data_IF_205136726944
#
_entry.id   IF_205136726944
#
_cell.length_a   1.000
_cell.length_b   1.000
_cell.length_c   1.000
_cell.angle_alpha   90.00
_cell.angle_beta   90.00
_cell.angle_gamma   90.00
#
_symmetry.space_group_name_H-M   'P 1'
#
loop_
_entity.id
_entity.type
_entity.pdbx_description
1 polymer ?
#
# COMPACT_ATOMS: atom_id res chain seq x y z
N UNK A 1 20.22 -71.71 6.70
CA UNK A 1 21.73 -71.97 6.10
C UNK A 1 21.92 -70.64 5.24
N UNK A 2 22.77 -69.81 6.30
CA UNK A 2 23.71 -68.88 5.30
C UNK A 2 24.78 -68.95 5.05
N UNK A 3 25.05 -68.79 3.84
CA UNK A 3 26.44 -68.24 3.18
C UNK A 3 26.80 -67.33 2.46
N UNK A 4 27.45 -65.83 2.97
CA UNK A 4 27.68 -64.68 2.11
C UNK A 4 29.08 -64.84 2.10
N UNK A 5 29.59 -65.29 -0.01
CA UNK A 5 30.38 -65.07 0.11
C UNK A 5 31.34 -63.40 0.35
N UNK A 6 32.64 -63.33 0.49
CA UNK A 6 33.87 -62.57 -0.19
C UNK A 6 33.44 -61.31 -0.73
N UNK A 7 34.79 -60.34 0.14
CA UNK A 7 35.96 -59.60 -0.92
C UNK A 7 35.39 -58.35 -1.06
N UNK A 8 35.78 -57.19 0.45
CA UNK A 8 37.22 -56.56 -0.21
C UNK A 8 36.93 -55.34 -0.68
N UNK A 9 38.08 -54.36 -0.53
CA UNK A 9 38.40 -52.88 -0.78
C UNK A 9 37.59 -52.05 -0.53
N UNK A 10 37.70 -51.15 0.12
CA UNK A 10 38.97 -50.18 0.12
C UNK A 10 38.84 -48.68 -0.52
N UNK A 11 38.71 -47.49 0.30
CA UNK A 11 38.95 -46.70 0.00
C UNK A 11 38.63 -45.67 -1.63
N UNK A 12 37.57 -44.57 -1.37
CA UNK A 12 38.07 -42.91 -2.15
C UNK A 12 37.50 -42.33 -0.94
N UNK A 13 38.58 -41.52 -0.48
CA UNK A 13 38.20 -40.26 0.36
C UNK A 13 37.94 -38.65 -0.82
N UNK A 14 36.69 -38.31 -0.55
CA UNK A 14 36.07 -37.22 -1.57
C UNK A 14 35.56 -36.48 -0.55
N UNK A 15 36.36 -35.18 0.06
CA UNK A 15 35.52 -33.82 0.13
C UNK A 15 34.62 -33.11 -0.47
N UNK A 16 33.58 -32.86 0.09
CA UNK A 16 32.13 -31.97 -0.71
C UNK A 16 31.55 -31.58 0.60
N UNK A 17 31.92 -30.67 1.56
CA UNK A 17 31.07 -29.89 2.89
C UNK A 17 30.66 -29.03 1.38
N UNK A 18 29.88 -29.38 1.04
CA UNK A 18 28.98 -28.10 0.40
C UNK A 18 27.61 -27.72 0.77
N UNK A 19 27.78 -27.50 1.86
CA UNK A 19 26.17 -26.34 2.54
C UNK A 19 25.94 -25.44 1.91
N UNK A 20 25.49 -25.09 0.41
CA UNK A 20 25.36 -23.99 0.35
C UNK A 20 23.80 -23.45 1.38
N UNK A 21 24.72 -22.99 2.24
CA UNK A 21 23.74 -21.87 3.04
C UNK A 21 23.26 -21.00 1.95
N UNK A 22 22.15 -20.66 1.04
CA UNK A 22 21.47 -19.48 0.33
C UNK A 22 21.15 -18.94 1.45
N UNK A 23 21.52 -17.94 2.30
CA UNK A 23 21.47 -16.55 2.32
C UNK A 23 20.84 -16.38 1.24
N UNK A 24 19.42 -16.67 1.01
CA UNK A 24 18.46 -15.57 0.78
C UNK A 24 18.83 -14.36 0.82
N UNK A 25 19.40 -13.22 0.52
CA UNK A 25 19.71 -12.28 0.82
C UNK A 25 18.26 -11.53 1.18
N UNK A 26 17.80 -11.47 2.57
CA UNK A 26 17.13 -10.40 3.06
C UNK A 26 16.76 -9.48 2.09
N UNK A 27 15.64 -9.30 1.58
CA UNK A 27 14.85 -8.69 0.81
C UNK A 27 15.60 -6.97 1.53
N UNK A 28 16.49 -6.32 0.75
CA UNK A 28 16.82 -5.25 1.28
C UNK A 28 15.61 -4.64 2.07
N UNK A 29 15.85 -4.46 3.76
CA UNK A 29 15.12 -3.80 4.21
C UNK A 29 14.20 -2.36 3.34
N UNK A 30 13.73 -2.21 2.91
CA UNK A 30 12.67 -1.19 2.25
C UNK A 30 12.52 -0.55 3.72
N UNK A 31 13.69 0.73 3.79
CA UNK A 31 13.89 1.75 5.03
C UNK A 31 12.97 2.82 4.25
N UNK A 32 11.65 1.99 4.71
CA UNK A 32 10.63 3.19 4.90
C UNK A 32 11.11 4.04 6.06
N UNK A 33 12.68 4.72 6.23
CA UNK A 33 12.89 5.82 6.70
C UNK A 33 11.37 6.71 6.19
N UNK A 34 10.64 6.70 6.77
CA UNK A 34 9.53 7.40 6.67
C UNK A 34 9.85 9.05 7.42
N UNK A 35 10.82 9.68 6.56
CA UNK A 35 11.14 11.02 7.74
C UNK A 35 9.97 11.70 8.41
N UNK A 36 10.47 11.54 9.13
CA UNK A 36 9.04 12.10 9.96
C UNK A 36 8.68 13.78 9.34
N UNK A 37 7.61 13.42 8.93
CA UNK A 37 6.66 14.51 7.81
C UNK A 37 6.54 13.97 6.48
N UNK A 38 6.49 12.74 6.10
CA UNK A 38 6.17 12.19 4.90
C UNK A 38 4.76 11.76 5.01
N UNK A 39 3.89 11.43 4.44
CA UNK A 39 2.44 11.04 4.72
C UNK A 39 2.57 10.34 3.40
N UNK A 40 3.04 9.17 3.32
CA UNK A 40 3.44 8.12 2.33
C UNK A 40 2.19 7.06 2.04
N UNK A 41 1.10 7.02 1.71
CA UNK A 41 0.01 6.22 1.62
C UNK A 41 0.26 5.05 0.52
N UNK A 42 0.32 3.74 0.57
CA UNK A 42 0.46 2.69 -0.08
C UNK A 42 -0.52 1.86 0.16
N UNK A 43 -1.71 1.83 0.48
CA UNK A 43 -2.65 0.41 0.58
C UNK A 43 -2.40 -0.62 1.08
N UNK A 44 -1.20 -1.30 1.94
CA UNK A 44 -0.24 -2.63 2.31
C UNK A 44 -0.87 -2.80 3.51
N UNK A 45 -2.20 -2.08 4.34
CA UNK A 45 -2.45 -2.62 5.70
C UNK A 45 -3.80 -2.89 5.63
N UNK A 46 -4.04 -4.29 5.75
CA UNK A 46 -5.40 -4.64 5.30
C UNK A 46 -5.44 -5.56 4.51
N UNK A 47 -6.55 -6.32 3.69
CA UNK A 47 -6.95 -7.55 3.01
C UNK A 47 -7.96 -6.90 1.75
N UNK A 48 -7.86 -7.39 0.47
CA UNK A 48 -8.37 -6.52 -0.35
C UNK A 48 -10.00 -7.26 -0.31
N UNK A 49 -11.17 -5.96 -0.59
CA UNK A 49 -12.08 -5.78 0.25
C UNK A 49 -12.51 -5.19 1.24
N UNK A 50 -11.03 -4.85 2.20
CA UNK A 50 -11.48 -3.94 3.17
C UNK A 50 -11.76 -2.54 2.92
N UNK A 51 -12.22 -2.00 3.86
CA UNK A 51 -11.90 -0.15 3.75
C UNK A 51 -11.16 0.16 3.67
N UNK A 52 -10.43 1.30 3.30
CA UNK A 52 -9.48 1.95 3.38
C UNK A 52 -9.75 2.88 4.89
N UNK A 53 -8.75 2.48 5.74
CA UNK A 53 -9.54 2.96 6.96
C UNK A 53 -8.88 4.70 7.75
N UNK A 54 -8.08 5.34 6.86
CA UNK A 54 -7.90 6.05 7.34
C UNK A 54 -8.57 7.41 6.03
N UNK A 55 -8.87 7.03 5.43
CA UNK A 55 -10.09 7.48 3.90
C UNK A 55 -11.05 7.70 4.21
N UNK A 56 -12.21 8.80 3.45
CA UNK A 56 -13.48 8.62 3.81
C UNK A 56 -14.14 8.97 2.55
N UNK A 57 -15.12 8.32 2.20
CA UNK A 57 -16.24 8.55 1.08
C UNK A 57 -16.96 9.34 1.34
N UNK A 58 -17.10 10.77 1.07
CA UNK A 58 -18.43 11.74 1.44
C UNK A 58 -19.57 11.68 0.16
N UNK A 59 -19.33 11.34 -0.90
CA UNK A 59 -20.07 11.23 -1.69
C UNK A 59 -21.63 9.86 -1.55
N UNK A 60 -22.50 10.01 -1.58
CA UNK A 60 -23.48 9.51 -1.03
C UNK A 60 -23.60 8.30 -3.01
N UNK A 61 -23.95 6.83 -2.54
CA UNK A 61 -23.61 6.36 -3.85
C UNK A 61 -21.82 5.87 -4.45
N UNK A 62 -21.41 6.05 -3.33
CA UNK A 62 -20.04 5.52 -3.80
C UNK A 62 -19.24 4.96 -2.54
N UNK A 63 -18.08 3.60 -3.01
CA UNK A 63 -17.77 3.29 -2.07
C UNK A 63 -16.17 3.22 -2.04
N UNK A 64 -14.72 2.86 -0.88
CA UNK A 64 -14.01 2.80 -1.68
C UNK A 64 -13.59 1.44 -1.04
N UNK A 65 -12.60 0.93 -1.50
CA UNK A 65 -11.73 -0.24 -1.13
C UNK A 65 -10.77 -0.81 -1.50
N UNK A 66 -9.89 -1.22 -0.61
CA UNK A 66 -7.93 -1.95 -0.95
C UNK A 66 -8.89 -3.05 -2.31
N UNK A 67 -7.71 -3.09 -2.93
CA UNK A 67 -7.78 -3.96 -4.20
C UNK A 67 -6.03 -4.53 -4.69
N UNK A 68 -5.77 -5.36 -5.03
CA UNK A 68 -4.91 -6.50 -5.82
C UNK A 68 -4.66 -5.99 -7.05
N UNK A 69 -5.55 -5.61 -6.86
CA UNK A 69 -6.17 -4.71 -8.95
C UNK A 69 -4.64 -3.47 -9.30
N UNK A 70 -4.26 -3.44 -10.12
CA UNK A 70 -3.51 -2.26 -11.01
C UNK A 70 -3.11 -1.36 -9.73
N UNK A 71 -2.17 -2.16 -8.81
CA UNK A 71 -1.76 -1.64 -7.80
C UNK A 71 -0.34 -0.65 -9.02
N UNK A 72 0.07 0.45 -8.35
CA UNK A 72 1.24 1.41 -9.29
C UNK A 72 2.17 1.36 -8.46
N UNK A 73 2.40 0.85 -6.88
CA UNK A 73 3.58 0.29 -5.84
C UNK A 73 3.03 -0.95 -4.91
N UNK A 74 3.78 -1.75 -4.70
CA UNK A 74 3.67 -2.88 -3.89
C UNK A 74 2.58 -3.65 -4.20
N UNK A 75 1.76 -4.05 -3.70
CA UNK A 75 0.76 -5.59 -4.09
C UNK A 75 -0.94 -4.80 -4.19
N UNK A 76 -0.84 -3.94 -3.45
CA UNK A 76 -2.39 -3.39 -3.13
C UNK A 76 -2.52 -1.49 -3.69
N UNK A 77 -3.55 -1.07 -4.14
CA UNK A 77 -4.36 -0.14 -4.76
C UNK A 77 -5.54 0.26 -3.87
N UNK A 78 -6.05 1.31 -3.80
CA UNK A 78 -7.16 1.91 -3.46
C UNK A 78 -8.24 2.00 -4.52
N UNK A 79 -9.47 1.01 -4.97
CA UNK A 79 -10.60 1.43 -5.96
C UNK A 79 -11.49 2.32 -5.49
N UNK A 80 -11.93 3.33 -6.29
CA UNK A 80 -12.99 4.24 -5.83
C UNK A 80 -13.91 4.10 -6.87
N UNK A 81 -15.36 3.17 -6.59
CA UNK A 81 -16.44 2.88 -7.45
C UNK A 81 -17.83 3.32 -6.76
N UNK A 82 -18.56 3.71 -7.78
CA UNK A 82 -19.72 3.90 -7.74
C UNK A 82 -20.96 2.71 -7.39
N UNK A 83 -21.45 2.31 -6.21
CA UNK A 83 -22.32 1.36 -6.31
C UNK A 83 -23.26 1.54 -6.09
N UNK A 84 -24.37 2.63 -6.08
CA UNK A 84 -25.85 2.89 -6.42
C UNK A 84 -25.88 4.25 -6.97
N UNK A 85 -26.94 4.12 -7.92
CA UNK A 85 -27.83 5.47 -8.37
C UNK A 85 -27.74 7.03 -7.48
N UNK A 86 -26.79 8.08 -7.92
CA UNK A 86 -26.58 9.18 -7.39
C UNK A 86 -27.29 10.21 -8.46
N UNK A 87 -26.96 11.53 -7.95
CA UNK A 87 -27.29 12.34 -8.66
C UNK A 87 -26.04 13.79 -8.07
N UNK A 88 -24.63 12.71 -7.17
CA UNK A 88 -23.42 13.57 -7.06
C UNK A 88 -22.58 13.46 -8.58
N UNK A 89 -22.11 14.92 -8.66
CA UNK A 89 -21.41 15.14 -9.91
C UNK A 89 -19.98 13.87 -10.48
N UNK A 90 -19.30 13.46 -8.97
CA UNK A 90 -18.24 12.95 -8.94
C UNK A 90 -18.39 12.24 -7.81
N UNK A 91 -17.76 11.30 -7.34
CA UNK A 91 -17.00 10.20 -6.45
C UNK A 91 -15.87 10.70 -5.70
N UNK A 92 -15.69 11.08 -4.97
CA UNK A 92 -14.17 11.37 -3.96
C UNK A 92 -13.84 10.66 -2.85
N UNK A 93 -12.69 10.31 -2.66
CA UNK A 93 -11.84 9.87 -1.32
C UNK A 93 -11.64 10.84 -0.57
N UNK A 94 -11.38 10.98 0.70
CA UNK A 94 -10.78 12.45 0.97
C UNK A 94 -10.39 11.75 2.78
N UNK A 95 -8.78 12.38 2.55
CA UNK A 95 -8.17 12.10 4.09
C UNK A 95 -7.83 13.77 4.92
N UNK A 96 -8.12 13.46 6.00
CA UNK A 96 -7.86 14.72 7.01
C UNK A 96 -6.36 14.36 7.77
N UNK A 97 -5.45 14.83 8.07
CA UNK A 97 -4.25 15.20 8.72
C UNK A 97 -4.16 16.08 9.52
N UNK A 98 -3.24 16.54 10.82
CA UNK A 98 -2.63 17.89 11.03
C UNK A 98 -2.01 18.44 10.28
N UNK A 99 -2.12 19.71 9.71
CA UNK A 99 -1.25 20.42 8.89
C UNK A 99 -0.43 21.41 9.54
N UNK A 100 -0.27 21.26 10.74
CA UNK A 100 0.37 22.24 11.68
C UNK A 100 1.98 21.91 11.48
N UNK A 101 2.18 20.96 11.22
CA UNK A 101 4.38 21.03 10.89
C UNK A 101 4.39 21.26 9.75
N UNK A 102 3.33 21.56 8.92
CA UNK A 102 3.47 22.15 7.45
C UNK A 102 3.28 23.69 7.29
N UNK A 103 2.97 24.26 8.16
CA UNK A 103 2.61 25.54 8.72
C UNK A 103 4.13 26.50 8.25
N UNK A 104 3.99 27.15 6.93
CA UNK A 104 5.36 28.13 6.28
C UNK A 104 6.14 27.12 5.48
N UNK A 105 5.67 25.93 5.36
CA UNK A 105 6.51 25.04 3.86
C UNK A 105 5.62 24.87 2.99
N UNK A 106 6.95 24.66 1.98
CA UNK A 106 6.46 24.17 0.69
C UNK A 106 5.87 22.75 0.34
N UNK A 107 4.44 22.67 0.28
CA UNK A 107 4.05 20.82 0.47
C UNK A 107 3.67 20.68 -0.90
N UNK A 108 4.23 19.41 -0.96
CA UNK A 108 4.09 18.52 -2.61
C UNK A 108 3.03 17.99 -2.49
N UNK A 109 1.81 17.57 -3.10
CA UNK A 109 0.57 16.78 -3.55
C UNK A 109 0.83 15.92 -4.02
N UNK A 110 1.21 14.77 -4.64
CA UNK A 110 1.46 13.71 -5.29
C UNK A 110 0.78 12.20 -4.94
N UNK A 111 0.27 11.90 -6.46
CA UNK A 111 -0.18 10.47 -6.41
C UNK A 111 -0.44 9.46 -7.97
N UNK A 112 -0.22 8.19 -7.74
CA UNK A 112 -0.60 7.78 -9.11
C UNK A 112 -2.03 6.91 -9.24
N UNK A 113 -2.44 7.43 -10.06
CA UNK A 113 -3.90 7.66 -10.37
C UNK A 113 -4.78 6.81 -11.49
N UNK A 114 -5.23 5.56 -11.95
CA UNK A 114 -5.76 5.24 -13.17
C UNK A 114 -7.55 5.60 -13.30
N UNK A 115 -7.85 5.82 -14.26
CA UNK A 115 -9.58 6.53 -14.37
C UNK A 115 -9.77 5.81 -15.71
N UNK A 116 -10.61 5.17 -15.48
CA UNK A 116 -11.42 4.47 -16.10
C UNK A 116 -12.82 4.57 -15.95
N UNK A 117 -13.84 3.98 -17.36
CA UNK A 117 -14.75 4.21 -17.79
C UNK A 117 -15.14 4.83 -19.12
N UNK A 118 -16.38 4.68 -19.29
CA UNK A 118 -16.81 4.96 -20.97
C UNK A 118 -18.34 5.89 -20.87
N UNK A 119 -17.95 7.84 -20.80
CA UNK A 119 -16.29 7.73 -21.97
C UNK A 119 -15.52 7.82 -20.56
N UNK A 120 -14.02 8.00 -20.69
CA UNK A 120 -12.82 7.93 -19.89
C UNK A 120 -13.32 9.73 -19.07
N UNK A 121 -13.64 9.59 -17.84
CA UNK A 121 -13.66 10.46 -16.79
C UNK A 121 -12.32 11.25 -16.47
N UNK A 122 -12.90 12.85 -15.94
CA UNK A 122 -11.81 13.04 -15.55
C UNK A 122 -11.29 12.70 -14.06
N UNK A 123 -9.94 12.37 -13.85
CA UNK A 123 -9.37 12.68 -12.24
C UNK A 123 -9.01 13.76 -11.64
N UNK A 124 -8.95 14.33 -10.79
CA UNK A 124 -8.67 15.42 -9.87
C UNK A 124 -8.19 14.95 -8.84
N UNK A 125 -7.08 16.12 -8.12
CA UNK A 125 -6.05 16.33 -6.71
C UNK A 125 -6.16 17.83 -6.24
N UNK A 126 -6.90 17.89 -4.68
CA UNK A 126 -6.86 18.94 -4.57
C UNK A 126 -6.23 18.91 -3.02
N UNK A 127 -5.94 19.75 -2.28
CA UNK A 127 -5.55 19.97 -1.20
C UNK A 127 -6.44 21.59 -0.59
N UNK A 128 -6.66 21.30 1.08
CA UNK A 128 -7.02 22.26 1.49
C UNK A 128 -6.95 22.55 2.85
N UNK A 129 -6.41 23.46 3.41
CA UNK A 129 -6.40 23.81 4.92
C UNK A 129 -7.48 24.59 5.46
N UNK A 130 -7.76 24.15 6.68
CA UNK A 130 -8.64 24.68 7.53
C UNK A 130 -8.10 24.96 8.26
N UNK A 131 -8.57 26.60 8.81
CA UNK A 131 -8.29 27.13 10.37
C UNK A 131 -9.10 26.36 11.54
N UNK A 132 -8.04 26.11 12.43
CA UNK A 132 -8.84 24.91 13.25
C UNK A 132 -10.44 26.31 14.18
N UNK A 133 -11.66 25.34 14.12
CA UNK A 133 -12.62 26.68 15.05
C UNK A 133 -12.51 26.71 16.10
N UNK A 134 -11.41 27.76 16.88
CA UNK A 134 -11.78 28.20 18.02
C UNK A 134 -13.51 27.93 18.71
N UNK A 135 -13.56 27.02 19.46
CA UNK A 135 -14.33 26.98 20.26
C UNK A 135 -14.76 28.00 21.65
N UNK A 136 -14.75 29.35 20.85
CA UNK A 136 -14.79 30.57 22.13
C UNK A 136 -16.41 30.73 21.31
N UNK A 137 -17.62 30.68 22.40
CA UNK A 137 -18.40 30.76 22.51
C UNK A 137 -18.46 32.29 22.17
N UNK A 138 -18.20 33.17 21.52
CA UNK A 138 -18.82 34.78 21.47
C UNK A 138 -19.37 35.08 20.46
N UNK A 139 -20.60 35.36 20.49
CA UNK A 139 -21.35 35.74 19.39
C UNK A 139 -21.30 37.53 19.61
#
# INVERSE_FOLDING_TARGET
MQTRWRSQLVAVLALLTCTITTAWGSAQDARADVRSGDLEYRFEVGEPGDAAPQWMVPTPGWAAALTADAAAEGEQSMVLEQHAATDAPFGNVMRVFDAAPYRGKRVRLSAKVLAEGEPVGRAMMWLRARPERRHDGRV
#
